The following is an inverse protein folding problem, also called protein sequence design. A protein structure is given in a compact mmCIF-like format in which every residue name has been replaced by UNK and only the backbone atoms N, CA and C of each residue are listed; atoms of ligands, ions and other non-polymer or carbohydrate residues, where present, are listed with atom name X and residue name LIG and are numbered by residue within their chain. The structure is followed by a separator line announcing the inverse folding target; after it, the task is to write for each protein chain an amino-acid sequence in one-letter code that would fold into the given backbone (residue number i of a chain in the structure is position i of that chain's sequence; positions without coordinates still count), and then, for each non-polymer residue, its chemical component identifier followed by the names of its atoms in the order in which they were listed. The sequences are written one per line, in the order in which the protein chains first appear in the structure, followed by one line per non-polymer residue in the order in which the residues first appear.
data_IF_798960122336
#
_entry.id   IF_798960122336
#
_cell.length_a   1.000
_cell.length_b   1.000
_cell.length_c   1.000
_cell.angle_alpha   90.00
_cell.angle_beta   90.00
_cell.angle_gamma   90.00
#
_symmetry.space_group_name_H-M   'P 1'
#
loop_
_entity.id
_entity.type
_entity.pdbx_description
1 polymer ?
#
# COMPACT_ATOMS: atom_id res chain seq x y z
N UNK A 1 46.08 -5.62 54.57
CA UNK A 1 45.09 -6.13 53.22
C UNK A 1 44.83 -5.00 52.10
N UNK A 2 45.39 -4.37 51.36
CA UNK A 2 44.80 -3.66 50.38
C UNK A 2 44.40 -3.76 49.20
N UNK A 3 42.76 -3.31 49.12
CA UNK A 3 42.38 -3.40 47.94
C UNK A 3 42.09 -2.79 47.17
N UNK A 4 42.43 -2.94 45.64
CA UNK A 4 43.30 -1.98 44.73
C UNK A 4 41.68 -2.02 43.85
N UNK A 5 40.49 -0.78 43.55
CA UNK A 5 40.27 -0.25 42.71
C UNK A 5 40.11 -0.09 40.91
N UNK A 6 40.05 -1.06 40.09
CA UNK A 6 40.33 -0.98 39.00
C UNK A 6 38.73 0.07 38.55
N UNK A 7 39.34 1.19 37.84
CA UNK A 7 38.21 1.77 37.28
C UNK A 7 38.31 1.19 35.49
N UNK A 8 36.98 0.65 35.24
CA UNK A 8 36.99 0.75 33.23
C UNK A 8 36.50 1.83 32.99
N UNK A 9 37.24 2.85 32.14
CA UNK A 9 36.75 3.66 31.37
C UNK A 9 36.31 3.41 30.02
N UNK A 10 35.19 2.93 30.00
CA UNK A 10 34.36 3.06 29.06
C UNK A 10 34.22 3.76 27.93
N UNK A 11 34.91 4.23 26.80
CA UNK A 11 35.41 4.77 25.70
C UNK A 11 33.75 4.36 24.85
N UNK A 12 33.07 5.80 25.03
CA UNK A 12 32.19 5.61 23.83
C UNK A 12 32.41 6.65 22.64
N UNK A 13 32.97 5.81 21.83
CA UNK A 13 33.14 6.48 20.38
C UNK A 13 31.71 6.72 19.52
N UNK A 14 31.40 7.76 19.21
CA UNK A 14 29.87 8.37 19.05
C UNK A 14 30.95 8.31 17.22
N UNK A 15 30.38 7.51 16.60
CA UNK A 15 30.27 7.73 15.40
C UNK A 15 29.64 8.64 14.22
N UNK A 16 29.78 9.84 14.61
CA UNK A 16 29.24 11.21 14.03
C UNK A 16 29.29 10.42 12.29
N UNK A 17 28.33 10.01 11.90
CA UNK A 17 28.06 10.28 10.44
C UNK A 17 28.18 11.45 10.07
N UNK A 18 29.00 12.23 9.83
CA UNK A 18 28.77 13.15 8.81
C UNK A 18 28.47 12.90 7.36
N UNK A 19 26.74 13.54 7.33
CA UNK A 19 25.81 13.66 6.12
C UNK A 19 26.65 14.94 5.50
N UNK A 20 27.41 14.43 4.40
CA UNK A 20 27.90 15.62 3.65
C UNK A 20 26.51 16.08 2.59
N UNK A 21 26.13 17.40 2.87
CA UNK A 21 25.62 17.91 2.49
C UNK A 21 26.41 18.01 1.24
N UNK A 22 26.17 17.92 -0.27
CA UNK A 22 26.62 18.71 -1.15
C UNK A 22 26.69 19.97 -1.94
N UNK A 23 27.66 20.69 -1.07
CA UNK A 23 27.62 22.29 -1.49
C UNK A 23 27.72 22.39 -2.97
N UNK A 24 27.15 23.17 -3.60
CA UNK A 24 26.94 23.72 -5.04
C UNK A 24 27.90 24.96 -4.84
N UNK A 25 28.75 25.09 -5.08
CA UNK A 25 29.80 26.46 -5.23
C UNK A 25 29.32 27.52 -6.41
N UNK A 26 28.84 28.46 -5.91
CA UNK A 26 28.13 29.33 -6.91
C UNK A 26 29.11 30.68 -6.71
N UNK A 27 29.46 30.75 -7.88
CA UNK A 27 30.54 32.31 -7.94
C UNK A 27 30.29 32.52 -9.08
N UNK A 28 30.78 33.77 -9.67
CA UNK A 28 30.55 34.34 -10.69
C UNK A 28 30.92 33.95 -11.63
N UNK A 29 32.24 33.41 -11.59
CA UNK A 29 32.27 32.13 -13.38
C UNK A 29 31.48 31.01 -13.24
N UNK A 30 30.59 30.29 -12.33
CA UNK A 30 29.55 29.43 -12.02
C UNK A 30 28.03 29.81 -11.88
N UNK A 31 27.87 30.61 -13.15
CA UNK A 31 26.28 30.90 -12.74
C UNK A 31 25.40 29.69 -13.31
N UNK A 32 24.60 29.36 -12.21
CA UNK A 32 23.36 28.34 -11.86
C UNK A 32 22.45 28.48 -11.82
N UNK A 33 21.02 28.04 -12.00
CA UNK A 33 19.57 28.08 -11.44
C UNK A 33 19.38 26.59 -11.34
N UNK A 34 19.10 26.45 -9.93
CA UNK A 34 18.76 25.52 -9.08
C UNK A 34 17.10 25.34 -8.70
N UNK A 35 16.46 24.01 -8.89
CA UNK A 35 15.05 24.03 -9.36
C UNK A 35 14.66 22.70 -8.71
N UNK A 36 13.54 22.37 -7.91
CA UNK A 36 13.02 21.59 -7.32
C UNK A 36 11.64 21.80 -7.94
N UNK A 37 11.15 20.99 -8.49
CA UNK A 37 9.81 20.15 -8.74
C UNK A 37 9.50 19.19 -8.96
N UNK A 38 8.14 19.34 -8.51
CA UNK A 38 7.53 17.43 -8.23
C UNK A 38 6.21 17.28 -9.12
N UNK A 39 5.96 15.79 -10.22
CA UNK A 39 5.10 15.73 -10.88
C UNK A 39 4.88 14.27 -10.22
N UNK A 40 3.82 13.64 -11.52
CA UNK A 40 3.43 12.50 -10.94
C UNK A 40 3.33 11.33 -12.24
N UNK A 41 2.93 10.37 -12.04
CA UNK A 41 2.55 9.59 -13.92
C UNK A 41 1.34 8.95 -12.58
N UNK A 42 0.52 8.50 -13.85
CA UNK A 42 -0.31 7.58 -13.82
C UNK A 42 -0.37 6.50 -14.42
N UNK A 43 -1.10 5.06 -14.21
CA UNK A 43 -1.72 4.15 -15.03
C UNK A 43 -2.56 3.31 -14.62
N UNK A 44 -3.50 2.78 -15.23
CA UNK A 44 -4.49 1.78 -14.83
C UNK A 44 -4.03 0.56 -14.35
N UNK A 45 -4.64 0.20 -12.85
CA UNK A 45 -3.72 -1.12 -12.30
C UNK A 45 -4.18 -2.63 -13.58
N UNK A 46 -3.14 -3.28 -13.38
CA UNK A 46 -2.74 -4.17 -14.24
C UNK A 46 -2.92 -5.60 -13.03
N UNK A 47 -3.17 -5.27 -11.69
CA UNK A 47 -3.16 -6.82 -10.54
C UNK A 47 -4.19 -6.26 -9.61
N UNK A 48 -5.02 -6.78 -9.29
CA UNK A 48 -5.94 -6.93 -8.08
C UNK A 48 -5.79 -8.08 -7.08
N UNK A 49 -5.87 -7.68 -6.24
CA UNK A 49 -5.52 -8.18 -4.36
C UNK A 49 -6.86 -8.23 -4.43
N UNK A 50 -7.73 -9.50 -4.29
CA UNK A 50 -9.35 -9.78 -3.56
C UNK A 50 -9.12 -10.46 -2.42
N UNK A 51 -9.76 -9.92 -1.07
CA UNK A 51 -9.47 -10.13 0.43
C UNK A 51 -10.87 -11.03 0.64
N UNK A 52 -10.82 -12.07 0.66
CA UNK A 52 -11.89 -12.94 0.77
C UNK A 52 -11.62 -14.28 2.12
N UNK A 53 -12.48 -13.72 2.99
CA UNK A 53 -12.92 -15.01 4.32
C UNK A 53 -14.28 -14.97 4.57
N UNK A 54 -14.60 -15.99 5.76
CA UNK A 54 -15.13 -16.08 6.40
C UNK A 54 -15.30 -16.48 8.22
N UNK A 55 -16.54 -16.33 8.52
CA UNK A 55 -16.67 -16.20 10.04
C UNK A 55 -17.49 -17.51 10.01
N UNK A 56 -16.93 -18.50 10.96
CA UNK A 56 -18.74 -19.56 11.26
C UNK A 56 -18.27 -19.92 12.75
N UNK A 57 -19.32 -19.88 13.35
CA UNK A 57 -19.93 -20.03 14.86
C UNK A 57 -19.96 -21.77 15.00
N UNK A 58 -19.92 -22.03 16.18
CA UNK A 58 -20.41 -23.66 16.85
C UNK A 58 -20.47 -24.02 17.91
N UNK A 59 -20.97 -24.75 18.78
CA UNK A 59 -21.13 -25.38 20.14
C UNK A 59 -19.67 -25.44 20.88
N UNK A 60 -18.69 -26.03 20.04
CA UNK A 60 -17.87 -26.75 20.47
C UNK A 60 -16.53 -26.38 19.57
N UNK A 61 -15.38 -26.93 19.93
CA UNK A 61 -14.13 -26.86 18.98
C UNK A 61 -14.19 -27.31 17.71
N UNK A 62 -14.66 -28.75 17.35
CA UNK A 62 -14.36 -29.97 16.63
C UNK A 62 -15.82 -29.70 15.70
N UNK A 63 -16.67 -29.30 16.15
CA UNK A 63 -17.71 -29.04 15.36
C UNK A 63 -17.61 -27.76 14.52
N UNK A 64 -17.52 -26.78 15.08
CA UNK A 64 -16.91 -25.46 14.64
C UNK A 64 -15.56 -25.67 13.47
N UNK A 65 -14.78 -26.01 13.68
CA UNK A 65 -14.02 -26.72 12.63
C UNK A 65 -14.22 -27.74 11.57
N UNK A 66 -15.08 -28.29 11.92
CA UNK A 66 -15.90 -29.20 10.84
C UNK A 66 -16.62 -28.57 9.73
N UNK A 67 -17.22 -27.37 9.89
CA UNK A 67 -17.81 -26.59 9.79
C UNK A 67 -17.50 -25.51 8.96
N UNK A 68 -16.47 -25.14 9.53
CA UNK A 68 -15.25 -24.34 8.72
C UNK A 68 -14.57 -24.90 7.88
N UNK A 69 -13.92 -26.32 8.20
CA UNK A 69 -13.33 -27.05 6.66
C UNK A 69 -14.36 -26.98 5.64
N UNK A 70 -15.24 -27.02 5.93
CA UNK A 70 -16.92 -27.54 4.77
C UNK A 70 -16.37 -26.37 4.09
N UNK A 71 -16.86 -25.08 4.72
CA UNK A 71 -17.03 -23.71 4.03
C UNK A 71 -15.26 -23.16 3.22
N UNK A 72 -14.02 -23.49 3.90
CA UNK A 72 -13.20 -23.37 3.21
C UNK A 72 -12.86 -24.13 1.67
N UNK A 73 -13.27 -25.20 1.99
CA UNK A 73 -12.69 -26.28 0.70
C UNK A 73 -14.12 -26.06 -0.31
N UNK A 74 -15.72 -25.43 -0.04
CA UNK A 74 -16.02 -25.04 -0.72
C UNK A 74 -15.61 -23.70 -1.46
N UNK A 75 -15.18 -22.84 -0.65
CA UNK A 75 -14.67 -21.47 -1.26
C UNK A 75 -13.38 -21.57 -2.25
N UNK A 76 -12.56 -22.53 -2.03
CA UNK A 76 -11.15 -22.57 -2.88
C UNK A 76 -11.44 -23.61 -4.22
N UNK A 77 -12.26 -24.61 -3.88
CA UNK A 77 -12.95 -25.29 -4.80
C UNK A 77 -13.78 -24.62 -5.79
N UNK A 78 -14.22 -23.93 -5.37
CA UNK A 78 -15.55 -22.76 -6.48
C UNK A 78 -14.48 -21.72 -6.94
N UNK A 79 -13.68 -21.39 -6.64
CA UNK A 79 -12.11 -20.21 -7.48
C UNK A 79 -11.56 -21.01 -8.35
N UNK A 80 -11.13 -22.31 -8.28
CA UNK A 80 -10.56 -23.08 -9.34
C UNK A 80 -11.11 -23.59 -10.39
N UNK A 81 -12.83 -24.05 -9.53
CA UNK A 81 -13.43 -24.33 -11.19
C UNK A 81 -13.28 -22.41 -11.57
N UNK A 82 -13.75 -21.48 -11.49
CA UNK A 82 -13.85 -20.47 -12.09
C UNK A 82 -12.62 -20.31 -12.70
N UNK A 83 -11.71 -20.79 -12.68
CA UNK A 83 -10.31 -20.26 -13.33
C UNK A 83 -9.04 -19.69 -12.51
N UNK A 84 -9.76 -19.17 -11.50
CA UNK A 84 -8.43 -18.98 -10.41
C UNK A 84 -7.04 -20.29 -10.24
N UNK A 85 -5.75 -19.75 -11.06
CA UNK A 85 -4.77 -20.59 -10.45
C UNK A 85 -4.77 -21.01 -9.26
N UNK A 86 -3.88 -22.28 -8.44
CA UNK A 86 -3.97 -22.64 -7.17
C UNK A 86 -3.17 -21.40 -6.43
N UNK A 87 -2.05 -21.21 -7.43
CA UNK A 87 -0.69 -20.23 -6.75
C UNK A 87 -1.64 -18.33 -6.65
N UNK A 88 -2.35 -18.56 -6.88
CA UNK A 88 -3.22 -17.06 -7.26
C UNK A 88 -4.14 -16.72 -5.64
N UNK A 89 -3.95 -18.14 -4.86
CA UNK A 89 -5.14 -17.94 -3.60
C UNK A 89 -3.41 -18.30 -2.95
N UNK A 90 -4.10 -17.21 -1.62
CA UNK A 90 -2.45 -17.27 -0.89
C UNK A 90 -3.42 -17.03 0.39
N UNK A 91 -3.35 -18.19 1.79
CA UNK A 91 -3.82 -17.91 2.78
C UNK A 91 -3.11 -16.94 3.50
N UNK A 92 -3.98 -16.19 4.08
CA UNK A 92 -3.94 -14.96 4.61
C UNK A 92 -3.86 -14.85 6.57
N UNK A 93 -5.11 -15.52 7.07
CA UNK A 93 -5.11 -15.84 8.40
C UNK A 93 -6.00 -16.66 8.58
N UNK A 94 -5.73 -17.67 9.70
CA UNK A 94 -6.60 -18.39 10.10
C UNK A 94 -6.83 -18.45 11.69
N UNK A 95 -8.20 -18.65 12.50
CA UNK A 95 -8.06 -18.81 13.83
C UNK A 95 -9.07 -19.15 14.20
N UNK A 96 -9.07 -20.17 14.86
CA UNK A 96 -10.27 -20.85 16.05
C UNK A 96 -9.97 -20.64 17.29
N UNK A 97 -11.27 -20.10 18.42
CA UNK A 97 -10.78 -19.39 19.70
C UNK A 97 -12.52 -19.71 20.21
N UNK A 98 -12.40 -19.62 21.59
CA UNK A 98 -13.68 -19.61 21.89
C UNK A 98 -14.27 -17.95 21.96
N UNK A 99 -15.32 -17.72 21.55
CA UNK A 99 -16.39 -16.66 20.96
C UNK A 99 -16.36 -15.65 22.82
N UNK A 100 -15.69 -15.19 22.88
CA UNK A 100 -15.86 -14.33 24.22
C UNK A 100 -16.75 -13.07 23.88
N UNK A 101 -17.39 -12.55 22.69
CA UNK A 101 -18.31 -11.72 22.53
C UNK A 101 -19.91 -12.38 22.44
N UNK A 102 -20.82 -11.59 23.13
CA UNK A 102 -21.83 -12.42 23.40
C UNK A 102 -22.88 -10.95 23.33
N UNK A 103 -23.90 -10.76 22.36
CA UNK A 103 -24.83 -9.63 22.35
C UNK A 103 -25.78 -9.76 23.72
N UNK A 104 -25.71 -8.82 24.55
CA UNK A 104 -26.06 -8.34 26.02
C UNK A 104 -28.05 -9.39 25.57
N UNK A 105 -28.63 -8.62 24.17
CA UNK A 105 -29.91 -9.25 24.42
C UNK A 105 -30.02 -10.90 23.24
N UNK A 106 -28.91 -11.37 23.63
CA UNK A 106 -28.61 -12.94 22.99
C UNK A 106 -29.15 -13.63 23.78
N UNK A 107 -30.03 -15.00 23.37
CA UNK A 107 -30.66 -16.13 24.24
C UNK A 107 -29.31 -16.94 24.77
N UNK A 108 -29.47 -17.51 26.02
CA UNK A 108 -28.45 -18.54 26.15
C UNK A 108 -28.82 -19.65 25.76
N UNK A 109 -29.48 -20.03 24.51
CA UNK A 109 -29.92 -21.28 23.68
C UNK A 109 -29.07 -20.53 22.89
N UNK A 110 -29.11 -19.05 21.93
CA UNK A 110 -28.12 -18.66 20.75
C UNK A 110 -26.51 -18.57 21.37
N UNK A 111 -26.52 -18.48 22.60
CA UNK A 111 -24.87 -18.48 23.35
C UNK A 111 -24.48 -19.89 23.26
N UNK A 112 -24.98 -20.64 23.45
CA UNK A 112 -24.73 -22.24 23.65
C UNK A 112 -24.13 -22.87 22.64
N UNK A 113 -24.85 -22.42 20.86
CA UNK A 113 -24.43 -22.81 19.89
C UNK A 113 -23.26 -21.75 19.04
N UNK A 114 -22.74 -20.53 19.79
CA UNK A 114 -21.80 -19.90 19.07
C UNK A 114 -20.72 -19.61 20.37
N UNK A 115 -20.49 -20.91 20.92
CA UNK A 115 -19.67 -21.17 21.73
C UNK A 115 -17.83 -20.82 21.28
N UNK A 116 -17.32 -21.68 20.14
CA UNK A 116 -16.12 -21.01 19.61
C UNK A 116 -16.51 -20.04 18.08
N UNK A 117 -15.81 -19.76 17.52
CA UNK A 117 -15.62 -18.67 16.59
C UNK A 117 -14.14 -19.15 15.40
N UNK A 118 -14.51 -19.91 14.04
CA UNK A 118 -13.82 -20.01 12.78
C UNK A 118 -13.57 -18.91 11.97
N UNK A 119 -12.41 -18.07 12.08
CA UNK A 119 -12.38 -17.18 10.91
C UNK A 119 -11.49 -17.79 10.07
N UNK A 120 -11.12 -17.33 8.89
CA UNK A 120 -10.10 -17.87 7.77
C UNK A 120 -10.11 -16.74 6.65
N UNK A 121 -9.41 -16.86 6.14
CA UNK A 121 -9.00 -15.40 4.89
C UNK A 121 -7.97 -15.77 3.79
N UNK A 122 -8.61 -15.34 3.31
CA UNK A 122 -7.03 -15.80 1.42
C UNK A 122 -6.98 -14.32 0.99
N UNK A 123 -6.28 -14.13 0.21
CA UNK A 123 -5.88 -13.12 -1.08
C UNK A 123 -5.98 -14.05 -1.99
N UNK A 124 -6.55 -13.48 -2.88
CA UNK A 124 -6.82 -14.16 -4.30
C UNK A 124 -6.06 -13.00 -6.01
N UNK A 125 -5.20 -13.07 -6.05
CA UNK A 125 -4.41 -12.47 -7.08
C UNK A 125 -5.07 -12.32 -8.43
N UNK A 126 -5.44 -11.44 -9.38
CA UNK A 126 -6.56 -11.82 -10.33
C UNK A 126 -6.26 -10.46 -11.43
N UNK A 127 -6.70 -10.59 -12.29
CA UNK A 127 -6.19 -9.44 -13.30
C UNK A 127 -7.55 -8.38 -12.71
N UNK A 128 -7.86 -7.19 -12.82
CA UNK A 128 -8.44 -6.27 -12.71
C UNK A 128 -10.06 -6.56 -13.10
N UNK A 129 -10.29 -7.07 -14.41
CA UNK A 129 -11.64 -6.86 -15.15
C UNK A 129 -12.04 -8.26 -14.22
N UNK A 130 -11.60 -9.31 -13.53
CA UNK A 130 -11.91 -10.94 -13.08
C UNK A 130 -12.31 -10.43 -11.43
N UNK A 131 -12.00 -9.61 -11.08
CA UNK A 131 -11.78 -8.92 -9.57
C UNK A 131 -13.49 -8.97 -8.78
N UNK A 132 -14.30 -8.69 -9.48
CA UNK A 132 -16.12 -8.87 -9.40
C UNK A 132 -16.43 -10.36 -9.80
N UNK A 133 -15.74 -10.86 -10.52
CA UNK A 133 -16.28 -12.42 -10.78
C UNK A 133 -15.75 -13.12 -9.61
N UNK A 134 -14.56 -13.12 -8.99
CA UNK A 134 -13.71 -13.78 -8.25
C UNK A 134 -14.36 -13.75 -7.30
N UNK A 135 -14.87 -12.23 -6.70
CA UNK A 135 -15.24 -12.07 -5.30
C UNK A 135 -16.68 -12.66 -5.16
N UNK A 136 -17.51 -12.39 -6.14
CA UNK A 136 -18.87 -12.79 -6.49
C UNK A 136 -18.66 -14.43 -6.25
N UNK A 137 -18.35 -15.27 -6.45
CA UNK A 137 -17.66 -17.06 -6.88
C UNK A 137 -17.78 -17.05 -5.31
N UNK A 138 -16.42 -16.48 -4.68
CA UNK A 138 -16.42 -16.80 -3.41
C UNK A 138 -17.52 -16.38 -2.06
N UNK A 139 -17.99 -15.13 -2.19
CA UNK A 139 -19.69 -15.03 -1.85
C UNK A 139 -20.31 -16.21 -1.86
N UNK A 140 -20.49 -16.76 -3.80
CA UNK A 140 -21.63 -17.55 -3.14
C UNK A 140 -21.74 -18.83 -2.61
N UNK A 141 -20.22 -19.34 -2.76
CA UNK A 141 -19.71 -20.34 -2.39
C UNK A 141 -19.08 -20.54 -0.88
N UNK A 142 -19.83 -19.42 -0.12
CA UNK A 142 -19.93 -18.99 1.57
C UNK A 142 -18.95 -18.12 1.91
N UNK A 143 -18.14 -17.28 1.28
CA UNK A 143 -17.74 -16.11 1.94
C UNK A 143 -18.22 -15.20 2.32
N UNK A 144 -18.35 -14.28 3.88
CA UNK A 144 -19.10 -13.72 4.57
C UNK A 144 -18.17 -12.55 4.93
N UNK A 145 -17.13 -13.03 4.74
CA UNK A 145 -16.03 -11.91 5.49
C UNK A 145 -15.23 -11.13 3.75
N UNK A 146 -15.55 -10.44 3.40
CA UNK A 146 -14.95 -10.47 1.77
C UNK A 146 -15.61 -9.01 1.52
N UNK A 147 -14.70 -8.03 0.37
CA UNK A 147 -15.00 -7.02 -0.26
C UNK A 147 -14.18 -6.00 -0.39
N UNK A 148 -12.74 -6.30 0.04
CA UNK A 148 -11.74 -5.13 0.43
C UNK A 148 -11.36 -5.69 -1.30
N UNK A 149 -10.79 -4.77 -2.20
CA UNK A 149 -9.95 -5.33 -3.06
C UNK A 149 -8.79 -3.79 -3.60
N UNK A 150 -7.54 -4.51 -3.16
CA UNK A 150 -6.37 -3.71 -3.73
C UNK A 150 -5.79 -3.81 -4.96
N UNK A 151 -5.99 -2.54 -5.51
CA UNK A 151 -5.67 -2.60 -7.15
C UNK A 151 -4.36 -1.74 -6.45
N UNK A 152 -3.58 -2.94 -7.27
CA UNK A 152 -1.65 -2.54 -7.88
C UNK A 152 -1.62 -2.85 -9.41
N UNK A 153 -0.05 -2.03 -9.58
CA UNK A 153 0.56 -2.14 -10.86
C UNK A 153 1.64 -2.65 -10.55
N UNK A 154 2.08 -4.12 -10.83
CA UNK A 154 2.84 -4.60 -11.07
C UNK A 154 4.61 -3.80 -11.62
N UNK A 155 4.62 -2.88 -12.02
CA UNK A 155 6.10 -2.11 -12.29
C UNK A 155 6.11 -0.78 -11.69
N UNK A 156 5.83 -0.81 -10.62
CA UNK A 156 5.93 0.23 -9.67
C UNK A 156 7.39 0.86 -9.95
N UNK A 157 8.28 0.48 -10.56
CA UNK A 157 9.71 1.17 -10.37
C UNK A 157 9.95 1.62 -11.92
N UNK A 158 9.08 1.18 -13.00
CA UNK A 158 9.03 2.01 -14.23
C UNK A 158 7.99 2.73 -14.29
N UNK A 159 6.71 3.12 -13.14
CA UNK A 159 5.88 4.11 -13.15
C UNK A 159 6.98 5.45 -12.23
N UNK A 160 7.42 5.12 -11.09
CA UNK A 160 8.43 5.97 -10.02
C UNK A 160 9.42 6.54 -11.30
N UNK A 161 9.75 5.86 -11.70
CA UNK A 161 11.09 6.23 -13.24
C UNK A 161 10.28 7.35 -14.10
N UNK A 162 9.25 6.85 -14.27
CA UNK A 162 8.23 8.04 -15.09
C UNK A 162 7.35 9.32 -14.55
N UNK A 163 7.57 9.01 -13.57
CA UNK A 163 7.13 10.67 -12.53
C UNK A 163 8.93 10.97 -12.44
N UNK A 164 9.52 10.38 -12.27
CA UNK A 164 10.59 11.02 -12.08
C UNK A 164 11.39 12.26 -13.32
N UNK A 165 11.25 11.23 -14.57
CA UNK A 165 11.08 12.42 -16.12
C UNK A 165 10.58 13.10 -16.20
N UNK A 166 8.90 12.99 -15.56
CA UNK A 166 8.15 14.43 -15.65
C UNK A 166 8.32 14.93 -14.96
N UNK A 167 8.65 14.79 -13.71
CA UNK A 167 9.11 15.82 -12.56
C UNK A 167 10.84 16.65 -13.10
N UNK A 168 11.38 15.95 -13.80
CA UNK A 168 12.79 16.55 -14.89
C UNK A 168 12.38 17.93 -15.81
N UNK A 169 11.57 17.18 -16.37
CA UNK A 169 11.04 17.41 -17.74
C UNK A 169 10.24 19.07 -17.01
N UNK A 170 10.13 18.68 -16.19
CA UNK A 170 8.93 20.03 -15.25
C UNK A 170 10.37 21.54 -14.74
N UNK A 171 10.97 20.59 -14.00
CA UNK A 171 11.75 21.51 -13.71
C UNK A 171 13.13 22.15 -14.91
N UNK A 172 13.28 21.41 -15.70
CA UNK A 172 13.89 22.51 -16.94
C UNK A 172 13.00 23.38 -17.59
N UNK A 173 11.68 23.31 -17.84
CA UNK A 173 10.28 24.30 -18.26
C UNK A 173 10.75 25.40 -17.10
N UNK A 174 10.97 25.17 -15.29
CA UNK A 174 11.11 26.43 -14.80
C UNK A 174 12.08 26.46 -15.02
N UNK A 175 13.05 26.45 -14.88
CA UNK A 175 14.21 26.73 -15.23
C UNK A 175 14.74 27.70 -16.49
N UNK A 176 13.91 27.25 -17.57
CA UNK A 176 13.38 28.26 -18.71
C UNK A 176 13.44 29.58 -18.42
N UNK A 177 12.59 29.05 -18.05
CA UNK A 177 11.14 30.61 -17.72
C UNK A 177 12.04 31.58 -16.83
N UNK A 178 13.12 30.89 -15.77
CA UNK A 178 13.62 31.88 -14.97
C UNK A 178 14.96 32.28 -15.86
N UNK A 179 15.74 31.68 -16.47
CA UNK A 179 16.69 32.32 -17.24
C UNK A 179 16.57 32.92 -18.11
N UNK A 180 15.00 33.33 -19.08
CA UNK A 180 14.39 34.40 -19.53
C UNK A 180 13.62 35.02 -18.80
N UNK A 181 13.71 35.30 -17.53
CA UNK A 181 13.19 36.25 -16.75
C UNK A 181 14.22 37.33 -16.74
N UNK A 182 16.02 36.57 -16.44
CA UNK A 182 16.93 37.33 -16.27
C UNK A 182 17.98 37.31 -17.34
N UNK A 183 17.22 37.60 -18.70
CA UNK A 183 17.97 37.89 -20.20
C UNK A 183 19.00 36.87 -20.19
N UNK A 184 18.96 35.05 -19.57
CA UNK A 184 20.11 35.03 -19.75
C UNK A 184 19.78 33.60 -20.50
N UNK A 185 20.89 33.10 -21.06
CA UNK A 185 20.63 31.91 -21.68
C UNK A 185 20.84 30.34 -20.86
N UNK A 186 19.83 29.60 -20.96
CA UNK A 186 19.83 28.41 -20.23
C UNK A 186 20.57 27.49 -20.77
N UNK A 187 21.53 27.14 -20.50
CA UNK A 187 22.76 25.75 -20.81
C UNK A 187 22.72 24.64 -20.10
N UNK A 188 23.32 23.50 -20.53
CA UNK A 188 23.02 22.17 -20.21
C UNK A 188 22.79 21.99 -18.33
N UNK A 189 22.20 20.97 -18.23
CA UNK A 189 21.71 20.59 -16.61
C UNK A 189 23.23 19.67 -16.26
N UNK A 190 23.28 20.06 -15.22
CA UNK A 190 25.38 19.76 -14.32
C UNK A 190 24.47 18.42 -12.94
N UNK A 191 23.08 19.13 -12.79
CA UNK A 191 23.37 17.97 -11.63
C UNK A 191 22.06 17.75 -11.67
N UNK A 192 21.30 16.65 -11.07
CA UNK A 192 20.04 16.02 -10.93
C UNK A 192 19.98 14.73 -9.86
N UNK A 193 18.81 15.11 -9.10
CA UNK A 193 18.65 14.29 -7.99
C UNK A 193 17.46 13.85 -7.62
N UNK A 194 16.56 12.53 -7.47
CA UNK A 194 15.38 12.39 -6.95
C UNK A 194 15.40 12.41 -5.11
N UNK A 195 16.37 12.72 -4.82
CA UNK A 195 16.32 12.90 -3.21
C UNK A 195 16.24 14.55 -3.18
N UNK A 196 15.33 15.78 -2.68
CA UNK A 196 15.08 16.86 -2.78
C UNK A 196 16.21 16.65 -1.27
N UNK A 197 16.59 18.12 -1.04
CA UNK A 197 17.12 18.39 0.25
C UNK A 197 16.25 18.14 0.99
N UNK A 198 16.25 17.95 2.37
CA UNK A 198 15.14 17.82 3.46
C UNK A 198 14.28 19.17 3.56
N UNK A 199 13.08 19.39 3.57
CA UNK A 199 12.53 20.05 3.70
C UNK A 199 11.25 19.73 5.08
N UNK A 200 11.10 20.20 5.83
CA UNK A 200 10.57 19.42 7.15
C UNK A 200 9.05 19.48 6.42
N UNK A 201 8.62 18.40 7.07
CA UNK A 201 6.92 17.91 6.59
C UNK A 201 5.89 18.35 7.22
N UNK A 202 4.94 18.90 6.67
CA UNK A 202 3.85 19.66 7.40
C UNK A 202 2.54 18.09 7.08
N UNK A 203 2.21 17.76 8.24
CA UNK A 203 1.16 16.61 8.07
C UNK A 203 -0.19 17.44 7.63
N UNK A 204 -0.70 16.82 6.57
CA UNK A 204 -2.02 16.89 5.95
C UNK A 204 -2.79 16.33 7.04
N UNK A 205 -4.67 16.45 7.29
CA UNK A 205 -5.15 15.91 7.30
C UNK A 205 -6.36 14.74 6.57
N UNK A 206 -6.76 14.05 7.19
CA UNK A 206 -7.50 12.81 6.60
C UNK A 206 -8.60 13.33 6.72
N UNK A 207 -9.40 13.33 5.34
CA UNK A 207 -10.62 13.18 5.65
C UNK A 207 -11.41 11.45 5.30
N UNK A 208 -12.42 11.34 6.99
CA UNK A 208 -12.79 10.10 6.79
C UNK A 208 -14.39 10.37 5.72
N UNK A 209 -14.35 9.77 4.90
CA UNK A 209 -16.26 9.32 4.31
C UNK A 209 -16.86 8.57 4.80
N UNK A 210 -17.95 8.80 4.68
CA UNK A 210 -19.26 7.86 5.38
C UNK A 210 -20.27 7.47 4.35
N UNK A 211 -20.04 5.82 4.35
CA UNK A 211 -21.21 5.39 3.44
C UNK A 211 -22.15 5.20 3.69
N UNK A 212 -23.12 5.05 2.96
CA UNK A 212 -25.10 5.08 3.31
C UNK A 212 -25.46 3.64 2.49
N UNK A 213 -25.82 2.63 3.28
CA UNK A 213 -26.30 2.01 2.70
C UNK A 213 -27.74 1.51 2.28
N UNK A 214 -28.03 1.13 1.27
CA UNK A 214 -29.24 0.48 0.34
C UNK A 214 -29.43 -0.59 0.02
N UNK A 215 -30.63 -1.19 0.35
CA UNK A 215 -30.99 -2.83 -0.23
C UNK A 215 -31.48 -3.05 -1.52
N UNK A 216 -31.32 -4.35 -2.16
CA UNK A 216 -31.37 -5.76 -2.10
C UNK A 216 -32.74 -5.63 -3.26
N UNK A 217 -32.03 -6.40 -4.09
CA UNK A 217 -32.16 -7.51 -4.97
C UNK A 217 -31.65 -8.59 -5.53
N UNK A 218 -32.08 -9.98 -5.89
CA UNK A 218 -30.61 -10.95 -5.97
C UNK A 218 -29.56 -10.57 -6.89
N UNK A 219 -28.33 -10.70 -6.56
CA UNK A 219 -27.30 -10.04 -6.89
C UNK A 219 -26.85 -10.30 -8.23
N UNK A 220 -26.75 -9.72 -9.16
CA UNK A 220 -25.31 -9.40 -10.21
C UNK A 220 -24.41 -9.09 -9.80
N UNK A 221 -23.33 -9.61 -10.41
CA UNK A 221 -22.01 -8.88 -9.23
C UNK A 221 -21.86 -7.63 -9.24
N UNK A 222 -21.13 -7.06 -8.23
CA UNK A 222 -21.58 -5.57 -8.28
C UNK A 222 -20.35 -5.32 -9.04
N UNK A 223 -20.55 -4.28 -9.00
CA UNK A 223 -20.08 -2.68 -10.17
C UNK A 223 -18.80 -2.76 -9.45
N UNK A 224 -17.44 -3.07 -10.05
CA UNK A 224 -16.28 -2.76 -9.57
C UNK A 224 -15.53 -2.24 -10.56
N UNK A 225 -15.38 -1.01 -10.63
CA UNK A 225 -14.19 -0.53 -11.35
C UNK A 225 -12.92 -0.39 -11.36
N UNK A 226 -11.90 -0.72 -11.67
CA UNK A 226 -10.47 -0.72 -11.44
C UNK A 226 -9.92 0.56 -11.24
N UNK A 227 -9.25 0.96 -10.18
CA UNK A 227 -8.58 2.35 -9.70
C UNK A 227 -7.34 2.63 -10.68
N UNK A 228 -7.37 3.87 -10.91
CA UNK A 228 -5.62 4.34 -10.91
C UNK A 228 -5.00 4.33 -10.24
N UNK A 229 -3.30 3.38 -10.71
CA UNK A 229 -2.70 4.07 -9.83
C UNK A 229 -1.95 5.22 -9.57
N UNK A 230 -0.98 6.35 -8.95
CA UNK A 230 -0.37 7.23 -9.57
C UNK A 230 1.08 7.06 -8.13
N UNK A 231 1.79 7.08 -8.81
CA UNK A 231 3.72 7.59 -8.41
C UNK A 231 3.94 8.44 -8.63
N UNK A 232 4.03 9.55 -7.35
CA UNK A 232 4.96 10.82 -7.55
C UNK A 232 6.53 10.77 -7.03
N UNK A 233 7.31 11.99 -7.71
CA UNK A 233 8.53 11.52 -7.85
C UNK A 233 8.58 13.37 -7.21
N UNK A 234 9.76 13.47 -6.49
CA UNK A 234 10.15 15.22 -6.69
C UNK A 234 11.85 15.07 -6.88
N UNK A 235 11.95 15.63 -8.17
CA UNK A 235 13.74 15.97 -8.35
C UNK A 235 14.31 17.36 -7.89
N UNK A 236 15.59 17.17 -7.45
CA UNK A 236 16.26 18.33 -7.86
C UNK A 236 17.19 18.61 -8.76
N UNK A 237 17.32 19.71 -9.43
CA UNK A 237 17.93 19.67 -11.01
C UNK A 237 18.83 20.92 -10.67
N UNK A 238 19.80 21.34 -11.42
CA UNK A 238 20.61 22.36 -11.51
C UNK A 238 21.23 22.57 -12.93
N UNK A 239 21.30 23.37 -13.32
CA UNK A 239 21.21 23.85 -15.17
C UNK A 239 22.38 24.75 -15.27
N UNK A 240 23.41 24.90 -15.81
CA UNK A 240 24.11 26.07 -16.14
C UNK A 240 23.49 27.41 -16.69
N UNK A 241 24.12 28.41 -16.70
CA UNK A 241 23.60 29.72 -18.01
C UNK A 241 24.52 29.89 -18.04
N UNK A 242 24.13 30.63 -18.98
CA UNK A 242 25.31 31.45 -20.74
C UNK A 242 24.99 32.70 -20.56
#
# INVERSE_FOLDING_TARGET
MKIRSIAVAVAVAGLLAMTQAQTIKVDKDNRTIAVTAGDKATTDADLAVVHIGFQVFGPDEQSTYASGSTISNAIVSALKKSGVPDKAIESENQNLMPNNYHDPKESEMDRAKKQFVLNQSWTVKTKPDDAAKVLHTAVEAGANQSGQIDWQYQDMNGLQAKAAANALTKAQVIAQQMAQGLNVKLAGLIYASNQAPESPVRPMPMMMLKANSALASAPAPLAINPRQIEESSTVYAVFALQ
#
